data_IF_240417808733
#
_entry.id   IF_240417808733
#
_cell.length_a   1.000
_cell.length_b   1.000
_cell.length_c   1.000
_cell.angle_alpha   90.00
_cell.angle_beta   90.00
_cell.angle_gamma   90.00
#
_symmetry.space_group_name_H-M   'P 1'
#
loop_
_entity.id
_entity.type
_entity.pdbx_description
1 polymer ?
#
# COMPACT_ATOMS: atom_id res chain seq x y z
N UNK A 1 9.87 7.28 11.08
CA UNK A 1 9.05 8.14 11.40
C UNK A 1 8.33 8.43 9.73
N UNK A 2 6.94 8.99 8.97
CA UNK A 2 6.56 8.97 8.78
C UNK A 2 6.22 9.85 8.03
N UNK A 3 6.18 10.67 6.79
CA UNK A 3 5.51 11.72 6.22
C UNK A 3 5.22 11.79 4.68
N UNK A 4 4.44 12.81 4.77
CA UNK A 4 3.68 12.51 3.25
C UNK A 4 4.00 13.00 2.48
N UNK A 5 5.10 14.81 2.95
CA UNK A 5 5.33 15.36 2.13
C UNK A 5 6.97 15.74 2.40
N UNK A 6 7.94 16.24 1.21
CA UNK A 6 8.92 16.06 1.61
C UNK A 6 9.57 17.09 2.63
N UNK A 7 8.88 18.33 2.51
CA UNK A 7 9.21 19.56 3.15
C UNK A 7 9.23 19.07 4.97
N UNK A 8 8.03 18.01 4.93
CA UNK A 8 7.85 17.48 6.44
C UNK A 8 9.08 16.61 6.66
N UNK A 9 9.44 15.90 5.78
CA UNK A 9 10.55 15.19 6.32
C UNK A 9 11.93 16.35 6.38
N UNK A 10 12.07 17.39 5.52
CA UNK A 10 13.15 18.08 6.03
C UNK A 10 13.56 18.84 7.11
N UNK A 11 12.31 19.61 7.74
CA UNK A 11 11.37 19.84 8.75
C UNK A 11 12.07 18.80 9.71
N UNK A 12 11.75 17.55 10.01
CA UNK A 12 12.13 16.56 10.95
C UNK A 12 13.55 16.32 10.87
N UNK A 13 14.65 15.89 9.48
CA UNK A 13 15.88 15.77 9.54
C UNK A 13 16.83 16.96 10.10
N UNK A 14 16.17 18.52 9.71
CA UNK A 14 17.19 19.58 10.44
C UNK A 14 17.04 19.26 12.14
N UNK A 15 15.48 19.36 12.81
CA UNK A 15 14.86 18.96 13.64
C UNK A 15 16.26 17.62 14.95
N UNK A 16 15.92 16.88 14.02
CA UNK A 16 16.90 15.58 14.74
C UNK A 16 18.19 15.58 14.61
N UNK A 17 18.74 16.48 14.27
CA UNK A 17 20.33 16.47 13.15
C UNK A 17 21.13 16.86 14.61
N UNK A 18 22.28 15.64 14.97
CA UNK A 18 22.79 15.96 16.41
C UNK A 18 21.92 15.27 17.36
N UNK A 19 21.02 15.20 17.41
CA UNK A 19 20.15 14.61 18.52
C UNK A 19 19.33 12.99 18.21
N UNK A 20 19.76 12.46 17.50
CA UNK A 20 19.62 10.98 16.98
C UNK A 20 20.72 10.53 16.38
N UNK A 21 20.51 9.42 16.84
CA UNK A 21 21.96 8.27 15.64
C UNK A 21 21.32 7.72 14.57
N UNK A 22 20.07 7.27 14.85
CA UNK A 22 19.29 6.36 13.60
C UNK A 22 17.97 7.25 12.89
N UNK A 23 17.80 7.52 12.06
CA UNK A 23 16.54 7.95 11.08
C UNK A 23 16.15 6.32 10.49
N UNK A 24 14.97 5.83 11.40
CA UNK A 24 13.94 4.82 10.44
C UNK A 24 12.72 5.32 9.52
N UNK A 25 12.75 5.54 7.96
CA UNK A 25 11.72 6.41 7.49
C UNK A 25 10.93 4.98 7.01
N UNK A 26 9.63 5.33 7.49
CA UNK A 26 8.25 4.85 6.38
C UNK A 26 8.63 5.08 5.51
N UNK A 27 8.71 4.68 4.10
CA UNK A 27 8.87 4.53 3.02
C UNK A 27 7.44 3.79 1.92
N UNK A 28 7.59 3.61 0.93
CA UNK A 28 6.76 3.26 0.06
C UNK A 28 7.58 2.26 -0.99
N UNK A 29 6.98 1.25 -1.69
CA UNK A 29 6.98 0.88 -3.25
C UNK A 29 6.80 1.27 -4.09
N UNK A 30 5.83 2.73 -3.56
CA UNK A 30 5.82 3.96 -4.80
C UNK A 30 7.13 4.62 -5.71
N UNK A 31 8.44 4.55 -4.84
CA UNK A 31 9.72 5.03 -5.07
C UNK A 31 9.59 4.61 -6.19
N UNK A 32 10.10 3.12 -6.52
CA UNK A 32 10.30 2.40 -7.84
C UNK A 32 10.14 2.90 -9.17
N UNK A 33 10.65 2.66 -9.91
CA UNK A 33 10.32 2.85 -11.62
C UNK A 33 9.60 1.78 -11.93
N UNK A 34 8.40 1.72 -12.95
CA UNK A 34 8.09 0.72 -13.34
C UNK A 34 9.01 -0.22 -13.98
N UNK A 35 8.84 -1.40 -13.89
CA UNK A 35 9.91 -2.59 -14.60
C UNK A 35 9.14 -3.79 -14.91
N UNK A 36 9.86 -4.17 -15.89
CA UNK A 36 9.33 -5.49 -16.21
C UNK A 36 9.74 -6.90 -15.73
N UNK A 37 10.20 -6.69 -14.48
CA UNK A 37 10.82 -7.68 -13.98
C UNK A 37 10.61 -7.74 -12.60
N UNK A 38 10.22 -8.78 -12.48
CA UNK A 38 9.67 -8.96 -10.91
C UNK A 38 9.92 -10.17 -10.00
N UNK A 39 10.25 -10.00 -8.63
CA UNK A 39 9.53 -8.90 -7.71
C UNK A 39 10.77 -7.79 -8.10
N UNK A 40 10.24 -6.39 -7.64
CA UNK A 40 11.05 -5.87 -7.45
C UNK A 40 12.20 -5.48 -6.46
N UNK A 41 13.12 -5.32 -6.11
CA UNK A 41 14.16 -5.40 -5.37
C UNK A 41 14.45 -3.93 -4.75
N UNK A 42 15.35 -3.76 -3.70
CA UNK A 42 16.34 -2.83 -3.41
C UNK A 42 16.52 -1.34 -4.11
N UNK A 43 17.40 -2.94 -5.29
CA UNK A 43 18.39 -2.55 -6.35
C UNK A 43 17.45 -1.84 -7.71
N UNK A 44 15.88 -2.00 -7.44
CA UNK A 44 15.12 -1.75 -8.88
C UNK A 44 15.66 -0.07 -8.96
N UNK A 45 15.51 0.22 -10.36
CA UNK A 45 15.58 1.67 -10.36
C UNK A 45 14.47 2.59 -9.70
N UNK A 46 15.09 3.52 -9.14
CA UNK A 46 14.33 4.37 -7.78
C UNK A 46 13.78 5.75 -8.90
N UNK A 47 12.42 6.35 -8.61
CA UNK A 47 12.37 7.64 -8.90
C UNK A 47 11.19 7.64 -9.23
N UNK A 48 10.49 8.97 -9.40
CA UNK A 48 9.20 9.36 -9.44
C UNK A 48 8.36 8.68 -10.91
N UNK A 49 7.14 8.14 -10.73
CA UNK A 49 6.18 7.66 -11.41
C UNK A 49 5.13 7.64 -11.87
N UNK A 50 4.58 7.97 -12.88
CA UNK A 50 3.18 8.73 -13.42
C UNK A 50 1.88 8.49 -11.82
N UNK A 51 1.91 6.81 -12.15
CA UNK A 51 0.42 6.00 -11.17
C UNK A 51 0.73 6.93 -10.24
N UNK A 52 1.58 6.93 -9.12
CA UNK A 52 1.80 7.38 -8.23
C UNK A 52 1.47 8.63 -7.76
N UNK A 53 1.70 9.59 -8.87
CA UNK A 53 1.05 10.74 -8.96
C UNK A 53 2.50 11.72 -7.77
N UNK A 54 1.50 12.61 -7.27
CA UNK A 54 2.24 13.35 -5.97
C UNK A 54 2.78 12.47 -4.97
N UNK A 55 1.69 11.33 -4.43
CA UNK A 55 2.44 10.77 -3.26
C UNK A 55 4.17 10.20 -3.45
N UNK A 56 4.10 9.57 -4.82
CA UNK A 56 5.40 8.88 -5.52
C UNK A 56 6.48 10.12 -5.44
N UNK A 57 6.42 10.81 -6.14
CA UNK A 57 7.32 12.16 -6.13
C UNK A 57 7.73 12.62 -4.95
N UNK A 58 6.97 12.38 -3.82
CA UNK A 58 7.04 13.13 -2.51
C UNK A 58 7.66 12.36 -1.64
N UNK A 59 7.16 11.00 -1.59
CA UNK A 59 8.34 9.38 -0.93
C UNK A 59 9.78 9.57 -1.62
N UNK A 60 9.79 9.75 -2.92
CA UNK A 60 11.44 9.66 -3.63
C UNK A 60 12.26 11.05 -3.16
N UNK A 61 11.59 12.28 -3.00
CA UNK A 61 12.28 13.43 -2.41
C UNK A 61 12.58 13.28 -0.98
N UNK A 62 11.38 12.99 -0.03
CA UNK A 62 11.75 11.76 1.20
C UNK A 62 13.33 11.30 1.21
N UNK A 63 12.85 10.47 0.53
CA UNK A 63 14.50 9.02 0.51
C UNK A 63 15.33 10.34 0.01
N UNK A 64 15.50 10.68 -0.62
CA UNK A 64 16.76 11.20 -1.90
C UNK A 64 17.06 12.40 -0.62
N UNK A 65 16.62 13.53 0.66
CA UNK A 65 16.69 13.87 1.84
C UNK A 65 17.74 13.11 2.68
N UNK A 66 16.92 11.75 2.54
CA UNK A 66 17.46 11.20 3.92
C UNK A 66 18.69 10.61 3.70
N UNK A 67 18.97 10.43 2.30
CA UNK A 67 20.06 9.57 1.88
C UNK A 67 21.20 10.59 1.93
N UNK A 68 20.95 11.91 1.72
CA UNK A 68 22.01 12.58 1.64
C UNK A 68 22.56 13.39 2.57
N UNK A 69 21.39 13.19 3.99
CA UNK A 69 21.72 13.60 5.04
C UNK A 69 22.65 12.24 5.70
N UNK A 70 22.70 11.06 5.73
CA UNK A 70 22.92 9.86 5.79
C UNK A 70 24.98 9.91 4.97
N UNK A 71 24.89 9.94 3.96
CA UNK A 71 25.74 10.64 3.24
C UNK A 71 26.64 11.28 3.57
N UNK A 72 26.21 12.58 4.40
CA UNK A 72 26.54 13.68 5.28
C UNK A 72 27.04 13.17 6.50
N UNK A 73 26.50 12.08 7.17
CA UNK A 73 26.94 11.73 8.40
C UNK A 73 26.16 12.43 9.54
N UNK A 74 24.77 12.87 9.22
CA UNK A 74 23.98 13.64 10.04
C UNK A 74 23.51 12.40 11.18
N UNK A 75 23.23 11.27 10.72
CA UNK A 75 22.43 10.05 11.28
C UNK A 75 22.79 9.21 10.46
N UNK A 76 22.14 7.93 10.70
CA UNK A 76 22.24 6.52 9.75
C UNK A 76 21.02 6.60 9.30
N UNK A 77 20.58 5.99 8.15
CA UNK A 77 18.98 6.23 7.83
C UNK A 77 19.01 4.47 7.56
N UNK A 78 17.72 4.15 7.95
CA UNK A 78 16.96 2.96 6.81
C UNK A 78 15.82 3.59 6.18
N UNK A 79 15.82 2.95 5.35
CA UNK A 79 14.14 3.23 4.62
C UNK A 79 13.59 1.62 4.11
N UNK A 80 12.13 1.92 4.97
CA UNK A 80 11.34 0.56 5.15
C UNK A 80 10.28 1.02 3.64
N UNK A 81 10.41 -0.23 2.88
CA UNK A 81 9.59 0.33 1.62
C UNK A 81 8.34 -0.84 1.47
N UNK A 82 6.99 -0.14 2.06
CA UNK A 82 6.02 -1.10 2.09
C UNK A 82 4.69 -1.32 0.55
N UNK A 83 4.45 -2.22 0.15
CA UNK A 83 3.23 -2.19 -0.85
C UNK A 83 2.00 -1.56 -0.16
N UNK A 84 1.36 -2.37 -0.35
CA UNK A 84 -0.26 -1.84 1.08
C UNK A 84 -0.10 -2.33 2.25
N UNK A 85 0.22 -1.73 3.06
CA UNK A 85 0.09 -2.26 4.32
C UNK A 85 -1.87 -2.52 4.97
N UNK A 86 -1.86 -3.76 5.11
CA UNK A 86 -3.30 -4.22 5.54
C UNK A 86 -3.44 -4.36 7.10
N UNK A 87 -4.82 -4.26 7.48
CA UNK A 87 -5.41 -4.85 9.18
C UNK A 87 -6.06 -3.89 9.42
N UNK A 88 -6.94 -3.94 10.96
CA UNK A 88 -7.68 -3.36 12.13
C UNK A 88 -7.54 -1.95 11.63
N UNK A 89 -8.26 -1.17 11.67
CA UNK A 89 -8.74 0.27 11.69
C UNK A 89 -7.74 0.90 10.61
N UNK A 90 -7.43 0.57 9.12
CA UNK A 90 -6.81 0.96 8.20
C UNK A 90 -7.50 2.03 7.90
N UNK A 91 -7.31 3.36 7.62
CA UNK A 91 -7.47 4.37 7.36
C UNK A 91 -7.45 4.94 6.09
N UNK A 92 -7.12 3.81 4.98
CA UNK A 92 -7.26 3.83 3.75
C UNK A 92 -8.14 2.86 3.36
N UNK A 93 -9.18 3.51 2.50
CA UNK A 93 -10.16 2.60 1.97
C UNK A 93 -10.23 1.42 1.43
N UNK A 94 -9.65 0.64 1.93
CA UNK A 94 -8.90 -0.69 1.27
C UNK A 94 -10.03 -2.27 1.43
N UNK A 95 -9.74 -2.25 2.98
CA UNK A 95 -10.79 -3.48 3.62
C UNK A 95 -12.05 -3.36 3.56
N UNK A 96 -12.03 -1.84 3.81
CA UNK A 96 -13.58 -1.01 3.94
C UNK A 96 -14.49 -0.99 2.74
N UNK A 97 -13.64 -0.76 1.74
CA UNK A 97 -14.37 -0.84 0.24
C UNK A 97 -14.58 -1.48 -0.04
N UNK A 98 -13.68 -3.27 -0.03
CA UNK A 98 -14.62 -4.82 -0.12
C UNK A 98 -15.64 -4.65 0.52
N UNK A 99 -15.68 -4.80 1.60
CA UNK A 99 -16.31 -4.98 3.25
C UNK A 99 -17.64 -4.39 3.18
N UNK A 100 -17.46 -3.37 2.71
CA UNK A 100 -19.04 -2.66 2.78
C UNK A 100 -20.21 -2.71 1.37
N UNK A 101 -19.20 -2.84 0.22
CA UNK A 101 -20.00 -3.51 -0.70
C UNK A 101 -20.21 -4.64 -0.54
N UNK A 102 -19.80 -5.72 -0.79
CA UNK A 102 -19.91 -7.58 0.05
C UNK A 102 -21.38 -7.04 0.37
N UNK A 103 -21.15 -6.69 1.52
CA UNK A 103 -22.27 -6.83 2.86
C UNK A 103 -23.36 -6.00 2.12
N UNK A 104 -23.14 -5.21 1.54
CA UNK A 104 -24.74 -4.64 0.89
C UNK A 104 -24.91 -4.94 -0.80
N UNK A 105 -24.43 -6.08 -1.19
CA UNK A 105 -24.55 -7.02 -2.50
C UNK A 105 -24.62 -5.81 -3.36
N UNK A 106 -23.67 -5.11 -3.06
CA UNK A 106 -23.09 -4.04 -4.31
C UNK A 106 -22.18 -4.73 -5.86
N UNK A 107 -22.60 -4.38 -6.52
CA UNK A 107 -21.43 -5.04 -7.64
C UNK A 107 -20.19 -4.27 -7.40
N UNK A 108 -18.49 -5.08 -7.65
CA UNK A 108 -17.60 -4.54 -7.70
C UNK A 108 -16.79 -4.29 -8.62
N UNK A 109 -16.63 -2.97 -9.32
CA UNK A 109 -16.27 -2.63 -10.71
C UNK A 109 -14.37 -3.11 -10.40
N UNK A 110 -13.88 -4.03 -11.35
CA UNK A 110 -12.72 -4.60 -11.70
C UNK A 110 -11.85 -3.74 -12.56
N UNK A 111 -10.87 -3.07 -12.65
CA UNK A 111 -10.32 -2.81 -14.01
C UNK A 111 -9.62 -3.67 -14.51
N UNK A 112 -9.97 -4.11 -15.75
CA UNK A 112 -9.48 -4.89 -16.67
C UNK A 112 -10.57 -5.89 -16.03
N UNK A 113 -9.89 -7.37 -15.93
CA UNK A 113 -10.74 -8.51 -15.50
C UNK A 113 -9.84 -8.50 -14.20
N UNK A 114 -9.20 -7.43 -13.01
CA UNK A 114 -8.77 -7.90 -12.15
C UNK A 114 -7.66 -9.11 -11.83
N UNK A 115 -6.70 -8.79 -13.07
CA UNK A 115 -5.49 -10.31 -13.19
C UNK A 115 -4.60 -9.12 -12.81
N UNK A 116 -4.47 -7.72 -12.13
CA UNK A 116 -2.93 -6.97 -11.40
C UNK A 116 -2.80 -7.78 -10.41
N UNK A 117 -1.62 -8.35 -9.92
CA UNK A 117 -1.12 -8.76 -9.07
C UNK A 117 -0.66 -7.57 -7.95
N UNK A 118 -1.05 -7.82 -6.72
CA UNK A 118 -0.65 -6.58 -5.57
C UNK A 118 -0.04 -7.51 -4.43
N UNK A 119 0.71 -6.99 -3.82
CA UNK A 119 1.42 -7.48 -2.53
C UNK A 119 0.82 -6.74 -1.33
N UNK A 120 0.74 -7.33 0.21
CA UNK A 120 0.08 -6.65 1.11
C UNK A 120 1.11 -7.14 2.11
N UNK A 121 1.28 -6.30 3.43
CA UNK A 121 1.66 -6.18 4.81
C UNK A 121 1.22 -6.31 5.83
N UNK A 122 0.89 -7.13 6.49
CA UNK A 122 -0.02 -7.22 8.13
C UNK A 122 0.62 -5.83 8.77
N UNK A 123 0.20 -4.96 9.45
CA UNK A 123 0.54 -3.69 9.68
C UNK A 123 1.13 -4.01 10.91
N UNK A 124 0.67 -5.47 11.93
CA UNK A 124 2.40 -5.83 12.97
C UNK A 124 3.50 -6.36 12.43
N UNK A 125 3.08 -7.10 11.16
CA UNK A 125 4.87 -7.21 10.80
C UNK A 125 5.34 -6.04 10.28
N UNK A 126 4.49 -4.76 9.70
CA UNK A 126 5.31 -3.75 9.68
C UNK A 126 6.23 -3.29 11.13
N UNK A 127 5.01 -2.94 12.06
CA UNK A 127 5.93 -2.71 13.65
C UNK A 127 7.27 -3.46 13.85
N UNK A 128 6.90 -4.45 13.69
CA UNK A 128 7.63 -5.65 13.86
C UNK A 128 9.46 -5.23 13.15
N UNK A 129 9.14 -4.69 11.63
CA UNK A 129 10.50 -4.31 11.33
C UNK A 129 10.86 -2.96 11.28
N UNK A 130 9.82 -2.31 11.87
CA UNK A 130 10.66 -0.68 12.64
C UNK A 130 11.06 -1.03 13.87
N UNK A 131 10.88 -1.65 14.54
CA UNK A 131 11.90 -2.29 16.03
C UNK A 131 12.43 -2.81 15.83
N UNK A 132 12.55 -3.83 15.00
CA UNK A 132 13.81 -4.58 14.55
C UNK A 132 14.97 -3.71 13.64
N UNK A 133 14.49 -3.21 13.32
CA UNK A 133 15.71 -1.80 12.42
C UNK A 133 16.01 -0.98 13.14
N UNK A 134 15.29 -0.36 13.95
CA UNK A 134 15.90 0.59 15.24
C UNK A 134 16.70 -0.17 16.58
N UNK A 135 16.40 -1.22 16.92
CA UNK A 135 17.32 -2.28 17.60
C UNK A 135 18.70 -2.92 17.25
N UNK A 136 18.81 -2.81 15.57
CA UNK A 136 19.81 -3.08 15.01
C UNK A 136 20.84 -2.16 14.19
N UNK A 137 20.88 -0.76 14.67
CA UNK A 137 21.29 0.30 13.78
C UNK A 137 22.73 -0.14 12.84
N UNK A 138 23.48 -1.09 13.23
CA UNK A 138 24.59 -1.39 12.79
C UNK A 138 24.52 -2.19 11.47
N UNK A 139 23.64 -2.83 11.51
CA UNK A 139 22.82 -3.49 9.84
C UNK A 139 21.86 -2.84 9.39
N UNK A 140 20.80 -2.32 9.75
CA UNK A 140 19.65 -1.18 9.28
C UNK A 140 20.66 -0.09 8.92
N UNK A 141 21.55 0.62 9.37
CA UNK A 141 22.25 1.67 9.07
C UNK A 141 22.25 1.96 7.73
N UNK A 142 22.06 2.71 6.56
CA UNK A 142 22.58 3.28 5.02
C UNK A 142 21.57 2.03 4.45
N UNK A 143 20.80 1.39 4.89
CA UNK A 143 20.43 -0.11 3.88
C UNK A 143 18.73 0.49 3.50
N UNK A 144 18.04 0.39 2.56
CA UNK A 144 17.44 0.23 2.36
C UNK A 144 16.02 -1.32 2.58
N UNK A 145 14.98 -1.45 3.28
CA UNK A 145 14.51 -2.70 2.92
C UNK A 145 12.90 -2.94 1.92
N UNK A 146 12.74 -4.09 1.23
CA UNK A 146 11.20 -3.95 1.06
C UNK A 146 10.42 -4.93 2.12
N UNK A 147 9.75 -4.64 2.82
CA UNK A 147 8.65 -4.92 3.51
C UNK A 147 7.17 -5.89 2.87
N UNK A 148 7.27 -6.81 2.32
CA UNK A 148 6.14 -7.72 2.03
C UNK A 148 6.10 -8.52 1.97
N UNK A 149 4.63 -9.25 1.73
CA UNK A 149 4.29 -10.67 2.20
C UNK A 149 4.45 -11.44 1.43
N UNK A 150 5.61 -12.60 1.27
CA UNK A 150 6.00 -13.48 -0.13
C UNK A 150 4.77 -13.70 -1.31
N UNK A 151 3.43 -13.70 -0.55
CA UNK A 151 2.80 -14.39 -1.88
C UNK A 151 1.47 -13.38 -2.01
N UNK A 152 2.04 -12.82 -3.75
CA UNK A 152 1.29 -11.60 -4.38
C UNK A 152 -0.59 -12.52 -4.33
N UNK A 153 -1.21 -11.25 -4.93
CA UNK A 153 -2.72 -11.93 -5.29
C UNK A 153 -3.29 -10.61 -5.70
N UNK A 154 -3.98 -11.25 -7.13
CA UNK A 154 -4.98 -10.83 -7.89
C UNK A 154 -5.80 -9.65 -7.54
N UNK A 155 -5.84 -8.48 -7.94
CA UNK A 155 -7.07 -8.18 -7.26
C UNK A 155 -8.34 -8.39 -7.46
N UNK A 156 -8.67 -9.05 -8.62
CA UNK A 156 -10.01 -10.37 -7.92
C UNK A 156 -9.71 -11.07 -7.38
N UNK A 157 -8.40 -11.49 -7.07
CA UNK A 157 -8.46 -13.13 -5.84
C UNK A 157 -8.78 -12.30 -4.38
N UNK A 158 -7.98 -10.95 -4.67
CA UNK A 158 -8.22 -10.56 -3.09
C UNK A 158 -9.73 -10.41 -2.88
N UNK A 159 -10.75 -9.54 -3.79
CA UNK A 159 -12.20 -9.25 -3.62
C UNK A 159 -13.02 -11.03 -2.90
N UNK A 160 -12.41 -12.07 -3.87
CA UNK A 160 -12.73 -13.46 -3.55
C UNK A 160 -12.86 -13.74 -2.61
N UNK A 161 -11.60 -13.55 -1.67
CA UNK A 161 -10.66 -13.66 -0.35
C UNK A 161 -11.97 -12.81 0.26
N UNK A 162 -12.10 -11.87 0.69
CA UNK A 162 -13.04 -10.72 1.19
C UNK A 162 -14.52 -11.50 1.21
N UNK A 163 -14.84 -11.91 0.11
CA UNK A 163 -16.32 -12.23 -0.04
C UNK A 163 -16.19 -14.09 0.76
N UNK A 164 -15.53 -14.41 0.31
CA UNK A 164 -15.11 -16.26 1.61
C UNK A 164 -15.05 -16.01 2.60
N UNK A 165 -14.61 -15.06 3.16
CA UNK A 165 -14.01 -14.76 5.06
C UNK A 165 -15.37 -14.53 4.88
N UNK A 166 -16.13 -13.69 4.29
CA UNK A 166 -17.27 -12.82 5.14
C UNK A 166 -18.40 -14.12 5.07
N UNK A 167 -18.30 -14.70 4.19
CA UNK A 167 -19.19 -15.86 3.88
C UNK A 167 -20.56 -15.27 2.59
N UNK A 168 -20.07 -14.54 1.49
CA UNK A 168 -20.89 -13.91 0.64
C UNK A 168 -20.39 -14.04 -0.50
N UNK A 169 -21.41 -14.27 -1.32
CA UNK A 169 -20.79 -13.88 -2.89
C UNK A 169 -20.99 -12.63 -3.60
N UNK A 170 -19.64 -12.68 -4.44
CA UNK A 170 -19.20 -11.50 -4.68
C UNK A 170 -19.49 -10.96 -6.18
N UNK A 171 -20.61 -10.21 -6.52
CA UNK A 171 -20.98 -9.83 -7.62
C UNK A 171 -19.59 -8.63 -8.53
N UNK A 172 -18.91 -9.46 -9.43
CA UNK A 172 -17.83 -8.60 -10.15
C UNK A 172 -17.88 -8.11 -11.42
N UNK A 173 -17.88 -6.70 -11.80
CA UNK A 173 -17.98 -6.57 -13.03
C UNK A 173 -16.59 -6.25 -13.36
N UNK A 174 -16.15 -6.72 -14.54
CA UNK A 174 -14.65 -6.41 -15.13
C UNK A 174 -15.36 -4.54 -15.85
N UNK A 175 -14.05 -3.86 -15.72
CA UNK A 175 -14.15 -2.29 -16.33
C UNK A 175 -13.11 -1.89 -17.16
N UNK A 176 -13.10 -0.96 -18.02
CA UNK A 176 -12.12 -0.40 -19.04
C UNK A 176 -12.04 0.78 -18.56
N UNK A 177 -10.87 1.01 -17.56
CA UNK A 177 -10.77 1.88 -17.13
C UNK A 177 -10.53 3.37 -18.15
N UNK A 178 -10.00 3.32 -19.25
CA UNK A 178 -9.47 3.94 -20.38
C UNK A 178 -11.39 4.34 -20.98
N UNK A 179 -11.88 3.34 -21.12
CA UNK A 179 -13.16 3.81 -21.72
C UNK A 179 -14.04 4.71 -20.46
N UNK A 180 -13.68 4.70 -19.50
CA UNK A 180 -14.57 5.72 -18.50
C UNK A 180 -14.06 6.84 -18.41
N UNK A 181 -12.72 7.30 -19.11
CA UNK A 181 -12.45 8.47 -19.51
C UNK A 181 -11.67 8.55 -17.61
N UNK A 182 -11.59 7.81 -16.85
CA UNK A 182 -10.77 8.02 -15.27
C UNK A 182 -9.29 8.29 -16.02
N UNK A 183 -8.86 9.54 -16.01
CA UNK A 183 -7.31 10.18 -15.58
C UNK A 183 -7.01 9.92 -14.21
N UNK A 184 -5.47 8.76 -14.55
CA UNK A 184 -5.27 8.24 -13.61
C UNK A 184 -4.05 9.70 -12.98
N UNK A 185 -4.26 11.06 -12.63
CA UNK A 185 -3.99 12.12 -12.86
C UNK A 185 -4.19 12.59 -11.16
N UNK A 186 -5.37 12.29 -10.62
CA UNK A 186 -5.25 12.27 -9.19
C UNK A 186 -6.11 11.13 -8.86
N UNK A 187 -5.41 10.35 -7.74
CA UNK A 187 -5.96 9.80 -6.92
C UNK A 187 -6.68 10.08 -5.88
N UNK A 188 -7.93 10.57 -5.93
CA UNK A 188 -8.90 11.15 -5.51
C UNK A 188 -9.54 9.96 -4.69
N UNK A 189 -8.56 9.54 -3.19
CA UNK A 189 -9.20 8.57 -2.12
C UNK A 189 -10.45 8.49 -1.78
N UNK A 190 -11.59 9.59 -2.30
CA UNK A 190 -12.84 9.91 -1.71
C UNK A 190 -14.26 9.26 -2.42
N UNK A 191 -13.39 8.54 -4.03
CA UNK A 191 -14.39 9.02 -4.93
C UNK A 191 -13.73 8.01 -5.82
N UNK A 192 -13.34 6.21 -5.47
CA UNK A 192 -12.42 5.86 -6.26
C UNK A 192 -13.41 4.43 -7.11
N UNK A 193 -13.19 3.86 -7.97
CA UNK A 193 -13.48 2.99 -8.44
C UNK A 193 -13.28 1.65 -7.87
N UNK A 194 -11.79 1.60 -7.85
CA UNK A 194 -11.13 0.31 -6.79
C UNK A 194 -10.28 0.63 -6.34
N UNK A 195 -9.56 0.36 -5.38
CA UNK A 195 -8.61 1.00 -3.86
C UNK A 195 -7.26 0.51 -4.50
N UNK A 196 -6.60 0.01 -5.77
CA UNK A 196 -5.15 -0.97 -6.23
C UNK A 196 -5.42 -0.35 -7.32
N UNK A 197 -4.20 -0.20 -7.75
CA UNK A 197 -3.87 0.43 -9.53
C UNK A 197 -3.82 -0.80 -10.36
N UNK A 198 -3.54 -0.29 -11.51
CA UNK A 198 -4.12 -1.24 -12.81
C UNK A 198 -2.94 -2.13 -13.13
N UNK A 199 -1.76 -1.64 -12.29
CA UNK A 199 -0.09 -1.83 -12.92
C UNK A 199 0.35 -2.97 -11.52
N UNK A 200 1.11 -3.78 -11.49
CA UNK A 200 1.21 -5.07 -10.59
C UNK A 200 2.38 -4.23 -9.90
N UNK A 201 1.80 -4.96 -8.64
CA UNK A 201 2.85 -3.88 -7.30
C UNK A 201 3.35 -5.02 -6.41
N UNK A 202 4.49 -5.68 -7.14
CA UNK A 202 5.32 -7.00 -6.23
C UNK A 202 6.72 -6.40 -6.20
N UNK A 203 6.95 -6.86 -4.60
CA UNK A 203 7.98 -6.35 -4.10
C UNK A 203 9.03 -7.80 -3.45
N UNK A 204 10.42 -7.99 -3.67
CA UNK A 204 10.99 -8.97 -3.12
C UNK A 204 11.47 -8.32 -1.43
N UNK A 205 10.69 -9.17 -0.62
CA UNK A 205 10.91 -8.79 1.01
C UNK A 205 12.03 -9.61 1.30
N UNK A 206 13.05 -9.94 0.72
CA UNK A 206 13.76 -11.38 1.21
C UNK A 206 14.61 -10.48 1.89
N UNK A 207 15.39 -9.76 1.35
CA UNK A 207 16.44 -8.74 1.96
C UNK A 207 16.14 -8.61 3.05
N UNK A 208 14.89 -8.01 3.84
CA UNK A 208 14.75 -7.51 5.39
C UNK A 208 14.71 -9.21 6.41
N UNK A 209 14.69 -10.34 5.61
CA UNK A 209 14.50 -11.64 6.66
C UNK A 209 16.04 -12.06 6.62
N UNK A 210 16.64 -11.97 5.45
CA UNK A 210 18.23 -12.49 5.55
C UNK A 210 19.15 -11.49 6.41
N UNK A 211 18.57 -10.22 6.33
CA UNK A 211 19.33 -9.11 7.16
C UNK A 211 19.41 -9.33 8.51
N UNK A 212 17.98 -8.74 8.69
CA UNK A 212 17.52 -8.24 10.04
C UNK A 212 16.60 -9.34 10.67
N UNK A 213 16.43 -10.54 10.49
CA UNK A 213 15.51 -11.61 10.73
C UNK A 213 14.02 -11.41 10.89
N UNK A 214 13.58 -10.59 10.16
CA UNK A 214 12.21 -10.62 10.21
C UNK A 214 11.10 -11.17 8.95
N UNK A 215 10.31 -11.85 9.42
CA UNK A 215 9.40 -12.92 8.41
C UNK A 215 8.29 -11.81 8.77
N UNK A 216 7.87 -11.69 7.18
CA UNK A 216 6.37 -10.88 7.15
C UNK A 216 5.38 -12.57 6.76
N UNK A 217 5.13 -12.61 7.80
CA UNK A 217 4.52 -14.49 8.05
C UNK A 217 3.43 -14.44 8.29
N UNK A 218 1.70 -12.92 8.40
CA UNK A 218 0.76 -12.85 7.99
C UNK A 218 0.91 -13.16 6.78
N UNK A 219 -0.24 -14.52 6.26
CA UNK A 219 -0.44 -14.06 4.53
C UNK A 219 -2.34 -13.52 4.79
N UNK A 220 -2.30 -13.59 3.37
CA UNK A 220 -3.29 -12.76 3.11
C UNK A 220 -4.63 -13.35 2.99
N UNK A 221 -5.18 -14.31 3.58
CA UNK A 221 -6.22 -14.96 4.26
C UNK A 221 -6.32 -14.19 5.63
N UNK A 222 -5.14 -14.35 6.50
CA UNK A 222 -5.55 -14.29 7.97
C UNK A 222 -5.51 -12.51 8.01
N UNK A 223 -4.98 -12.11 7.22
CA UNK A 223 -4.84 -10.33 7.29
C UNK A 223 -6.38 -9.49 6.97
N UNK A 224 -7.30 -10.87 6.29
CA UNK A 224 -8.91 -10.28 6.55
C UNK A 224 -9.23 -11.00 6.89
N UNK A 225 -9.46 -12.21 7.69
CA UNK A 225 -9.90 -12.42 8.67
C UNK A 225 -9.88 -11.74 10.20
N UNK A 226 -8.47 -11.31 10.38
CA UNK A 226 -8.23 -10.41 11.59
C UNK A 226 -8.82 -9.15 11.25
N UNK A 227 -8.53 -8.49 9.97
CA UNK A 227 -10.18 -7.23 9.56
C UNK A 227 -11.25 -7.61 9.82
N UNK A 228 -11.65 -8.74 9.57
CA UNK A 228 -13.50 -9.03 9.34
C UNK A 228 -13.67 -8.82 11.21
N UNK A 229 -12.87 -9.46 11.44
CA UNK A 229 -13.25 -9.55 13.61
C UNK A 229 -13.03 -8.44 13.91
N UNK A 230 -12.26 -7.21 13.50
CA UNK A 230 -12.23 -5.73 13.96
C UNK A 230 -13.83 -5.71 13.44
N UNK A 231 -14.06 -5.31 12.08
CA UNK A 231 -14.99 -5.09 11.32
C UNK A 231 -16.28 -4.99 11.81
N UNK A 232 -16.95 -6.47 12.13
CA UNK A 232 -17.88 -6.96 13.24
C UNK A 232 -18.25 -6.43 14.22
N UNK A 233 -16.98 -5.63 14.86
CA UNK A 233 -16.93 -5.18 16.22
C UNK A 233 -17.30 -3.88 16.21
N UNK A 234 -17.14 -2.94 14.83
CA UNK A 234 -17.83 -1.77 14.58
C UNK A 234 -19.15 -1.32 15.13
N UNK A 235 -19.16 -0.35 15.72
CA UNK A 235 -20.78 -0.22 16.15
C UNK A 235 -21.42 0.90 14.98
N UNK A 236 -20.30 1.37 14.34
CA UNK A 236 -20.19 2.65 13.26
C UNK A 236 -19.48 2.09 11.71
N UNK A 237 -20.00 1.12 11.27
CA UNK A 237 -18.96 0.84 9.67
C UNK A 237 -17.83 2.14 9.70
N UNK A 238 -16.66 2.55 9.42
CA UNK A 238 -16.13 3.42 8.16
C UNK A 238 -17.39 3.92 7.40
N UNK A 239 -16.81 4.93 7.09
CA UNK A 239 -18.27 5.56 6.46
C UNK A 239 -17.75 5.33 4.49
N UNK A 240 -18.61 4.28 3.85
CA UNK A 240 -18.03 4.33 2.48
C UNK A 240 -18.65 5.71 1.99
N UNK A 241 -17.12 6.13 1.34
CA UNK A 241 -17.02 6.97 0.33
C UNK A 241 -18.49 7.65 -0.91
N UNK A 242 -18.06 8.41 -1.46
CA UNK A 242 -18.92 8.82 -2.61
C UNK A 242 -18.90 7.31 -3.46
N UNK A 243 -20.22 6.33 -3.53
CA UNK A 243 -20.78 6.33 -5.13
C UNK A 243 -20.21 6.35 -6.07
N UNK A 244 -20.49 7.72 -6.00
CA UNK A 244 -20.74 9.13 -7.98
C UNK A 244 -20.23 8.17 -8.97
N UNK A 245 -18.86 8.00 -8.96
CA UNK A 245 -18.13 7.57 -10.15
C UNK A 245 -18.26 5.87 -10.13
N UNK A 246 -18.72 5.38 -9.07
CA UNK A 246 -18.94 3.87 -9.21
C UNK A 246 -20.20 4.04 -9.90
N UNK A 247 -21.05 4.78 -9.37
CA UNK A 247 -22.60 4.42 -10.15
C UNK A 247 -22.70 5.27 -11.74
N UNK A 248 -22.13 6.60 -12.11
CA UNK A 248 -21.57 6.92 -13.59
C UNK A 248 -21.51 5.66 -14.28
N UNK A 249 -20.24 4.86 -13.74
CA UNK A 249 -19.85 3.77 -14.45
C UNK A 249 -21.33 2.75 -14.70
N UNK A 250 -21.15 2.72 -13.62
CA UNK A 250 -22.52 0.98 -13.61
C UNK A 250 -23.72 1.99 -14.87
N UNK A 251 -24.05 3.37 -14.40
CA UNK A 251 -25.02 3.50 -15.55
C UNK A 251 -24.26 3.30 -17.32
N UNK A 252 -22.92 4.05 -17.10
CA UNK A 252 -22.32 3.73 -18.49
C UNK A 252 -22.48 2.29 -19.38
N UNK A 253 -22.84 1.24 -18.30
CA UNK A 253 -22.29 0.18 -18.38
C UNK A 253 -23.78 -1.13 -18.94
N UNK A 254 -24.91 0.15 -18.29
CA UNK A 254 -26.37 -0.05 -18.64
C UNK A 254 -26.49 -1.07 -17.50
N UNK A 255 -25.71 -1.26 -15.97
CA UNK A 255 -25.92 -1.83 -14.92
C UNK A 255 -26.85 -0.97 -14.13
N UNK A 256 -27.56 -1.60 -13.33
CA UNK A 256 -27.93 -0.87 -12.28
C UNK A 256 -27.39 -0.64 -11.22
N UNK A 257 -27.98 0.74 -11.01
CA UNK A 257 -27.22 2.03 -9.74
C UNK A 257 -27.87 1.22 -8.62
N UNK A 258 -27.41 0.35 -7.39
CA UNK A 258 -27.84 0.39 -6.53
C UNK A 258 -27.90 1.28 -5.06
#
# INVERSE_FOLDING_TARGET
MSAYFSDWTAGAAEALAGRVAHYVFISSGAVYRPSTEYPWRESTPFGPVPMWGNYGREKVASERLLWDAHAAGTFLVTSLRFPFILGPANFADRESFAFGRLEAGRPILLPGEGRTLNQYVYAEDVARAIVTATEQPETAGGQAYNCAHERPITNRGWVELCADVLGVEANLVPIDEAALGVAAETIDLTNIVFPFPSEHVVLDGSKLTRELGVETAVGNRRMIEEYAAWWEKQAVKPALRSYARENAALTALGLPTV
#
